data_IF_130388466670
#
_entry.id   IF_130388466670
#
_cell.length_a   1.000
_cell.length_b   1.000
_cell.length_c   1.000
_cell.angle_alpha   90.00
_cell.angle_beta   90.00
_cell.angle_gamma   90.00
#
_symmetry.space_group_name_H-M   'P 1'
#
loop_
_entity.id
_entity.type
_entity.pdbx_description
1 polymer ?
#
# COMPACT_ATOMS: atom_id res chain seq x y z
N UNK A 1 17.53 -20.31 7.57
CA UNK A 1 16.49 -19.30 7.05
C UNK A 1 16.33 -18.28 8.44
N UNK A 2 17.48 -17.37 7.91
CA UNK A 2 17.45 -16.46 9.18
C UNK A 2 16.62 -15.59 9.16
N UNK A 3 15.85 -15.35 10.41
CA UNK A 3 14.78 -14.06 10.21
C UNK A 3 15.96 -12.95 10.36
N UNK A 4 15.71 -12.50 8.49
CA UNK A 4 16.16 -11.57 8.20
C UNK A 4 14.53 -10.14 8.68
N UNK A 5 14.88 -9.91 9.89
CA UNK A 5 14.16 -7.99 10.10
C UNK A 5 13.09 -8.03 9.83
N UNK A 6 11.85 -8.16 10.14
CA UNK A 6 10.53 -7.33 9.56
C UNK A 6 10.89 -5.80 9.54
N UNK A 7 11.44 -5.56 8.82
CA UNK A 7 12.00 -3.77 8.43
C UNK A 7 10.74 -3.18 8.68
N UNK A 8 9.18 -3.18 7.96
CA UNK A 8 8.24 -2.87 7.96
C UNK A 8 7.44 -3.25 8.82
N UNK A 9 7.05 -2.38 9.76
CA UNK A 9 5.30 -2.72 10.22
C UNK A 9 4.41 -2.73 8.90
N UNK A 10 3.38 -3.77 9.75
CA UNK A 10 2.07 -3.99 8.72
C UNK A 10 1.35 -2.45 7.69
N UNK A 11 1.40 -1.31 8.72
CA UNK A 11 1.23 -0.22 8.03
C UNK A 11 1.89 0.41 7.43
N UNK A 12 3.39 0.54 7.53
CA UNK A 12 4.20 0.95 6.65
C UNK A 12 4.24 0.34 5.15
N UNK A 13 4.06 -1.06 5.31
CA UNK A 13 4.08 -1.69 4.15
C UNK A 13 2.58 -1.52 3.37
N UNK A 14 1.45 -1.47 3.79
CA UNK A 14 1.05 -0.57 3.24
C UNK A 14 0.87 0.73 2.66
N UNK A 15 1.43 1.34 3.74
CA UNK A 15 1.22 2.68 3.28
C UNK A 15 2.52 2.98 2.18
N UNK A 16 3.42 1.78 2.07
CA UNK A 16 4.28 1.56 0.82
C UNK A 16 3.80 1.37 -0.77
N UNK A 17 2.79 0.27 -0.40
CA UNK A 17 1.99 0.04 -1.45
C UNK A 17 1.01 1.36 -2.11
N UNK A 18 0.50 1.95 -1.10
CA UNK A 18 -0.53 2.98 -1.44
C UNK A 18 -0.06 3.95 -2.70
N UNK A 19 1.49 4.35 -1.97
CA UNK A 19 2.65 5.34 -2.83
C UNK A 19 2.93 5.04 -4.14
N UNK A 20 3.31 3.65 -4.41
CA UNK A 20 3.60 2.89 -5.69
C UNK A 20 2.29 3.05 -6.16
N UNK A 21 1.13 2.65 -5.53
CA UNK A 21 -0.72 2.36 -6.61
C UNK A 21 -0.51 4.02 -7.10
N UNK A 22 -0.06 5.14 -6.16
CA UNK A 22 -0.47 6.33 -6.36
C UNK A 22 0.52 7.57 -7.72
N UNK A 23 1.63 6.43 -8.17
CA UNK A 23 2.87 6.53 -8.83
C UNK A 23 1.95 5.83 -10.13
N UNK A 24 1.91 4.28 -9.83
CA UNK A 24 1.19 4.01 -11.53
C UNK A 24 0.57 3.98 -12.10
N UNK A 25 -0.39 4.20 -11.13
CA UNK A 25 -1.83 4.95 -11.94
C UNK A 25 -1.95 6.14 -12.10
N UNK A 26 -1.63 7.16 -13.16
CA UNK A 26 -1.65 8.31 -13.23
C UNK A 26 -3.09 8.97 -12.96
N UNK A 27 -4.15 8.51 -12.62
CA UNK A 27 -5.07 8.93 -12.20
C UNK A 27 -5.00 9.49 -10.63
N UNK A 28 -4.31 8.79 -9.79
CA UNK A 28 -4.30 9.70 -8.66
C UNK A 28 -3.93 10.93 -8.42
N UNK A 29 -5.00 11.75 -8.16
CA UNK A 29 -4.90 13.60 -7.87
C UNK A 29 -3.94 13.94 -6.65
N UNK A 30 -3.39 15.04 -6.67
CA UNK A 30 -3.06 15.18 -5.05
C UNK A 30 -4.03 15.50 -4.34
N UNK A 31 -5.52 15.60 -4.31
CA UNK A 31 -6.58 15.27 -3.38
C UNK A 31 -6.26 13.73 -2.46
N UNK A 32 -6.25 12.93 -3.39
CA UNK A 32 -6.10 11.27 -3.14
C UNK A 32 -4.56 11.23 -2.49
N UNK A 33 -3.92 11.68 -2.91
CA UNK A 33 -2.28 11.83 -1.65
C UNK A 33 -2.70 12.21 -0.71
N UNK A 34 -3.36 13.47 -0.21
CA UNK A 34 -3.88 14.52 0.64
C UNK A 34 -4.68 12.98 1.75
N UNK A 35 -5.56 12.54 0.97
CA UNK A 35 -6.16 11.52 2.07
C UNK A 35 -5.34 10.53 2.58
N UNK A 36 -4.58 10.13 1.88
CA UNK A 36 -3.33 9.41 2.67
C UNK A 36 -2.68 9.59 3.32
N UNK A 37 -2.51 10.65 3.63
CA UNK A 37 -1.62 11.60 4.57
C UNK A 37 -2.70 12.13 5.80
N UNK A 38 -3.80 11.90 5.39
CA UNK A 38 -4.70 12.31 6.62
C UNK A 38 -4.89 10.71 7.34
N UNK A 39 -4.75 9.81 7.14
CA UNK A 39 -4.45 8.81 7.40
C UNK A 39 -3.62 7.76 8.07
N UNK A 40 -2.53 7.77 7.43
CA UNK A 40 -1.32 7.34 7.85
C UNK A 40 -1.10 8.69 8.76
N UNK A 41 0.28 8.11 9.97
CA UNK A 41 1.42 8.94 10.25
C UNK A 41 2.20 9.57 9.59
N UNK A 42 2.11 11.23 9.56
CA UNK A 42 3.29 11.88 8.24
C UNK A 42 4.64 11.38 8.72
N UNK A 43 5.11 10.88 9.45
CA UNK A 43 6.19 10.32 9.98
C UNK A 43 6.65 9.07 8.92
N UNK A 44 5.47 8.25 8.80
CA UNK A 44 5.87 6.82 8.20
C UNK A 44 5.65 7.03 6.57
N UNK A 45 4.34 8.10 6.59
CA UNK A 45 4.60 8.28 4.71
C UNK A 45 5.49 8.93 4.39
N UNK A 46 6.16 9.58 4.84
CA UNK A 46 7.63 10.60 4.46
C UNK A 46 8.49 9.62 4.46
N UNK A 47 8.83 8.52 6.15
CA UNK A 47 9.84 7.30 5.19
C UNK A 47 9.74 6.55 4.38
N UNK A 48 8.57 6.15 4.09
CA UNK A 48 7.46 5.38 3.40
C UNK A 48 7.95 6.10 1.76
N UNK A 49 7.64 7.08 1.58
CA UNK A 49 8.22 7.74 0.37
C UNK A 49 9.47 7.99 -0.21
N UNK A 50 10.12 8.43 1.06
CA UNK A 50 11.77 8.90 0.99
C UNK A 50 12.13 6.98 0.39
N UNK A 51 12.01 6.09 0.77
CA UNK A 51 12.53 4.63 0.35
C UNK A 51 11.78 4.45 -1.05
N UNK A 52 10.22 4.45 -1.27
CA UNK A 52 9.72 4.61 -2.79
C UNK A 52 11.19 5.14 -3.50
N UNK A 53 10.95 6.64 -3.56
CA UNK A 53 12.05 7.64 -4.29
C UNK A 53 13.09 7.16 -4.43
N UNK A 54 14.05 6.56 -3.75
CA UNK A 54 14.87 5.98 -3.76
C UNK A 54 15.18 4.54 -4.74
N UNK A 55 14.22 4.06 -4.80
CA UNK A 55 13.88 2.80 -5.46
C UNK A 55 13.35 2.80 -7.39
N UNK A 56 13.94 2.51 -7.89
CA UNK A 56 13.26 2.23 -9.46
C UNK A 56 11.56 1.53 -9.60
N UNK A 57 10.52 1.58 -10.06
CA UNK A 57 9.31 0.83 -10.41
C UNK A 57 9.68 -0.37 -10.30
N UNK A 58 11.01 -1.24 -10.56
CA UNK A 58 11.04 -2.64 -10.94
C UNK A 58 11.33 -2.89 -9.42
N UNK A 59 12.19 -2.31 -8.80
CA UNK A 59 12.65 -2.43 -7.18
C UNK A 59 11.46 -2.04 -6.15
N UNK A 60 10.54 -1.54 -6.35
CA UNK A 60 9.62 -1.29 -5.50
C UNK A 60 8.76 -2.03 -5.81
N UNK A 61 8.57 -3.07 -6.76
CA UNK A 61 7.52 -3.98 -7.15
C UNK A 61 7.91 -5.20 -6.13
N UNK A 62 9.18 -5.33 -6.49
CA UNK A 62 10.07 -6.74 -6.28
C UNK A 62 9.94 -6.56 -4.31
N UNK A 63 10.27 -5.30 -3.91
CA UNK A 63 10.08 -5.05 -2.48
C UNK A 63 8.57 -5.49 -1.66
N UNK A 64 7.53 -5.03 -2.94
CA UNK A 64 6.35 -5.18 -3.08
C UNK A 64 5.62 -6.90 -2.83
N UNK A 65 6.45 -7.64 -3.39
CA UNK A 65 6.06 -8.99 -3.85
C UNK A 65 7.18 -9.84 -2.72
N UNK A 66 8.06 -9.38 -2.21
CA UNK A 66 8.93 -9.77 -1.41
C UNK A 66 8.50 -9.45 -0.03
N UNK A 67 7.31 -8.43 0.63
CA UNK A 67 6.50 -8.73 1.38
C UNK A 67 5.22 -8.97 1.22
N UNK A 68 4.78 -9.11 0.17
CA UNK A 68 3.29 -9.90 -0.20
C UNK A 68 3.41 -11.70 0.29
N UNK A 69 4.90 -12.44 0.00
CA UNK A 69 4.66 -13.73 0.51
C UNK A 69 4.85 -13.37 1.99
N UNK A 70 5.17 -12.55 2.78
CA UNK A 70 4.79 -12.56 4.29
C UNK A 70 4.14 -12.79 4.71
N UNK A 71 3.13 -11.32 4.21
CA UNK A 71 1.61 -11.09 4.74
C UNK A 71 0.61 -11.44 3.80
N UNK A 72 0.68 -11.90 2.61
CA UNK A 72 -0.78 -12.05 1.22
C UNK A 72 0.25 -13.99 1.38
N UNK A 73 0.40 -15.03 1.81
CA UNK A 73 0.83 -16.41 1.50
C UNK A 73 -0.29 -16.94 0.73
N UNK A 74 -1.51 -16.80 0.69
CA UNK A 74 -2.57 -17.17 0.35
C UNK A 74 -3.86 -16.29 0.06
N UNK A 75 -4.64 -16.88 -0.82
CA UNK A 75 -5.95 -15.76 -1.37
C UNK A 75 -6.77 -15.36 -0.04
N UNK A 76 -6.94 -16.40 0.66
CA UNK A 76 -7.64 -15.99 1.93
C UNK A 76 -6.74 -14.67 2.90
N UNK A 77 -5.70 -14.82 2.87
CA UNK A 77 -5.26 -13.54 3.70
C UNK A 77 -5.26 -12.17 2.30
N UNK A 78 -5.09 -12.31 0.95
CA UNK A 78 -5.74 -11.22 0.54
C UNK A 78 -6.85 -10.69 0.86
N UNK A 79 -7.80 -11.34 0.95
CA UNK A 79 -9.11 -10.89 1.29
C UNK A 79 -9.27 -10.30 2.38
N UNK A 80 -8.45 -10.75 3.56
CA UNK A 80 -8.52 -10.17 4.93
C UNK A 80 -7.79 -8.62 5.13
N UNK A 81 -6.60 -8.56 4.11
CA UNK A 81 -5.61 -7.53 4.14
C UNK A 81 -7.01 -6.83 3.23
N UNK A 82 -7.24 -6.60 2.03
CA UNK A 82 -7.85 -6.14 1.18
C UNK A 82 -9.39 -5.27 2.34
N UNK A 83 -9.74 -6.43 3.04
CA UNK A 83 -11.06 -5.63 3.90
C UNK A 83 -10.33 -4.82 5.08
N UNK A 84 -8.73 -5.06 5.30
CA UNK A 84 -8.09 -4.43 6.93
C UNK A 84 -7.60 -2.75 5.86
N UNK A 85 -7.34 -2.39 4.65
CA UNK A 85 -6.83 -1.49 3.96
C UNK A 85 -8.43 -0.53 3.54
N UNK A 86 -9.58 -1.40 3.61
CA UNK A 86 -11.00 -0.93 3.25
C UNK A 86 -10.98 -0.34 4.83
N UNK A 87 -11.14 -1.25 5.85
CA UNK A 87 -11.45 -0.70 7.31
C UNK A 87 -10.14 0.55 7.64
N UNK A 88 -9.19 0.84 7.72
CA UNK A 88 -8.18 1.44 7.94
C UNK A 88 -8.75 3.05 6.68
N UNK A 89 -8.48 2.82 5.68
CA UNK A 89 -8.12 3.57 4.97
C UNK A 89 -9.58 3.97 4.11
N UNK A 90 -10.63 3.29 4.21
CA UNK A 90 -12.02 3.36 3.36
C UNK A 90 -13.30 3.15 4.80
N UNK A 91 -12.97 3.64 5.90
CA UNK A 91 -14.24 3.32 6.92
C UNK A 91 -15.45 4.46 6.59
N UNK A 92 -15.28 5.40 6.00
CA UNK A 92 -16.19 6.64 6.21
C UNK A 92 -17.51 6.46 5.36
N UNK A 93 -17.89 5.03 4.70
CA UNK A 93 -19.05 4.65 4.31
C UNK A 93 -19.47 5.10 2.58
N UNK A 94 -18.32 6.18 1.80
CA UNK A 94 -18.65 6.74 0.57
C UNK A 94 -17.44 6.24 0.07
N UNK A 95 -18.24 4.84 -0.73
CA UNK A 95 -17.05 4.46 -1.78
C UNK A 95 -16.38 5.16 -2.78
N UNK A 96 -15.45 5.68 -2.56
CA UNK A 96 -14.62 7.28 -3.33
C UNK A 96 -13.97 6.44 -4.62
N UNK A 97 -14.07 7.46 -5.70
CA UNK A 97 -13.39 6.96 -6.95
C UNK A 97 -12.03 6.14 -6.61
N UNK A 98 -11.05 6.88 -5.58
CA UNK A 98 -10.18 6.47 -4.93
C UNK A 98 -9.87 4.86 -4.42
N UNK A 99 -11.11 4.51 -4.11
CA UNK A 99 -11.53 3.42 -3.06
C UNK A 99 -11.41 2.54 -4.04
N UNK A 100 -11.81 2.88 -5.18
CA UNK A 100 -12.50 1.71 -5.94
C UNK A 100 -10.72 1.32 -6.90
N UNK A 101 -10.46 2.31 -7.58
CA UNK A 101 -9.15 1.90 -8.11
C UNK A 101 -8.13 1.99 -7.34
N UNK A 102 -7.84 1.93 -6.22
CA UNK A 102 -6.84 1.08 -4.92
C UNK A 102 -7.33 -0.12 -5.00
N UNK A 103 -8.37 -0.70 -4.72
CA UNK A 103 -9.02 -2.27 -4.75
C UNK A 103 -8.45 -2.43 -6.01
N UNK A 104 -9.02 -2.12 -6.96
CA UNK A 104 -8.47 -3.05 -8.04
C UNK A 104 -7.05 -2.81 -8.97
N UNK A 105 -6.42 -2.21 -8.36
CA UNK A 105 -4.40 -2.29 -8.24
C UNK A 105 -4.37 -3.31 -7.25
N UNK A 106 -5.05 -3.07 -6.29
CA UNK A 106 -4.44 -4.67 -5.20
C UNK A 106 -4.97 -6.02 -5.86
N UNK A 107 -6.19 -6.07 -6.67
CA UNK A 107 -6.70 -6.89 -6.96
C UNK A 107 -5.78 -7.37 -8.24
N UNK A 108 -5.36 -6.67 -8.50
CA UNK A 108 -4.68 -7.14 -10.12
C UNK A 108 -3.29 -7.27 -10.03
N UNK A 109 -2.23 -6.71 -8.46
CA UNK A 109 -1.32 -6.23 -8.86
C UNK A 109 -1.07 -8.20 -7.71
N UNK A 110 -2.45 -8.42 -6.89
CA UNK A 110 -1.92 -9.05 -5.60
C UNK A 110 -2.54 -10.72 -6.69
#
# INVERSE_FOLDING_TARGET
MSEEELKWSYHEFLTFVMIYASHVDMEFSDEEMSNIKSRVDQDVFDKMYTEFDKRNDFEALQTILGYKKLYFPNDESKNEILKTIKLQFFADGDYSPMERELMHFFEKLM
#
